data_IF_482336032691
#
_entry.id   IF_482336032691
#
_cell.length_a   1.000
_cell.length_b   1.000
_cell.length_c   1.000
_cell.angle_alpha   90.00
_cell.angle_beta   90.00
_cell.angle_gamma   90.00
#
_symmetry.space_group_name_H-M   'P 1'
#
loop_
_entity.id
_entity.type
_entity.pdbx_description
1 polymer ?
#
# COMPACT_ATOMS: atom_id res chain seq x y z
N UNK A 1 12.34 8.15 4.92
CA UNK A 1 10.98 7.20 5.65
C UNK A 1 10.22 8.39 6.34
N UNK A 2 10.94 9.04 6.90
CA UNK A 2 10.26 10.27 7.77
C UNK A 2 9.17 11.40 7.21
N UNK A 3 9.46 11.87 6.56
CA UNK A 3 9.22 12.49 4.91
C UNK A 3 7.79 12.22 4.87
N UNK A 4 7.66 10.51 4.27
CA UNK A 4 6.45 10.24 3.83
C UNK A 4 5.35 9.93 5.13
N UNK A 5 6.50 9.46 6.40
CA UNK A 5 5.41 8.86 7.65
C UNK A 5 4.69 10.45 7.98
N UNK A 6 5.49 11.60 8.20
CA UNK A 6 5.04 12.89 8.25
C UNK A 6 3.60 13.14 7.27
N UNK A 7 3.97 12.88 5.75
CA UNK A 7 3.25 13.88 5.00
C UNK A 7 1.85 12.47 5.02
N UNK A 8 1.61 11.12 6.07
CA UNK A 8 0.66 10.19 6.03
C UNK A 8 -0.14 10.97 7.02
N UNK A 9 0.65 11.47 8.39
CA UNK A 9 -0.07 11.82 9.13
C UNK A 9 -0.35 13.32 9.35
N UNK A 10 0.22 13.83 8.50
CA UNK A 10 -0.13 15.45 8.57
C UNK A 10 -1.11 16.01 7.24
N UNK A 11 -1.21 15.15 6.24
CA UNK A 11 -2.36 15.58 4.61
C UNK A 11 -3.47 15.56 4.98
N UNK A 12 -4.11 16.88 4.99
CA UNK A 12 -5.61 16.58 4.91
C UNK A 12 -6.57 15.99 4.18
N UNK A 13 -5.57 15.46 2.69
CA UNK A 13 -5.84 14.21 1.56
C UNK A 13 -5.60 13.04 2.23
N UNK A 14 -6.29 12.72 3.47
CA UNK A 14 -5.98 10.90 4.19
C UNK A 14 -5.90 9.64 2.53
N UNK A 15 -7.19 10.15 2.29
CA UNK A 15 -7.27 8.76 0.90
C UNK A 15 -5.90 9.10 0.22
N UNK A 16 -5.87 10.19 -0.88
CA UNK A 16 -4.37 10.13 -1.38
C UNK A 16 -3.32 9.20 -1.02
N UNK A 17 -3.33 9.48 0.09
CA UNK A 17 -1.93 8.75 1.12
C UNK A 17 -2.09 7.67 1.09
N UNK A 18 -2.97 7.15 1.63
CA UNK A 18 -3.82 5.91 1.88
C UNK A 18 -3.57 5.40 0.70
N UNK A 19 -3.75 5.96 -0.38
CA UNK A 19 -3.94 5.35 -1.94
C UNK A 19 -2.74 5.11 -2.37
N UNK A 20 -1.49 6.05 -1.95
CA UNK A 20 -0.39 5.89 -2.30
C UNK A 20 0.54 4.81 -1.88
N UNK A 21 -0.09 5.00 -0.64
CA UNK A 21 0.64 3.42 0.63
C UNK A 21 -0.13 2.26 -0.28
N UNK A 22 -1.24 1.87 -0.51
CA UNK A 22 -1.47 0.61 -1.27
C UNK A 22 -0.67 0.53 -2.62
N UNK A 23 -0.55 1.44 -3.23
CA UNK A 23 0.05 1.38 -4.89
C UNK A 23 1.45 1.36 -4.50
N UNK A 24 2.03 1.45 -3.06
CA UNK A 24 3.80 1.25 -3.11
C UNK A 24 4.12 -0.06 -3.03
N UNK A 25 2.64 -0.82 -2.00
CA UNK A 25 2.62 -2.22 -1.94
C UNK A 25 2.17 -2.94 -2.93
N UNK A 26 1.80 -2.46 -4.19
CA UNK A 26 0.93 -3.10 -4.98
C UNK A 26 2.76 -3.19 -6.41
N UNK A 27 3.18 -2.09 -6.17
CA UNK A 27 3.87 -1.95 -7.56
C UNK A 27 5.42 -1.95 -6.60
N UNK A 28 5.45 -3.57 -5.51
CA UNK A 28 6.57 -3.02 -4.11
C UNK A 28 7.92 -2.76 -5.26
N UNK A 29 8.51 -2.11 -4.70
CA UNK A 29 10.02 -1.94 -4.96
C UNK A 29 10.55 -1.59 -3.78
N UNK A 30 12.06 -2.31 -3.24
CA UNK A 30 12.55 -2.04 -2.05
C UNK A 30 14.25 -1.32 -2.26
N UNK A 31 13.87 -0.56 -1.32
CA UNK A 31 15.26 0.35 -0.87
C UNK A 31 16.27 -0.74 -0.80
N UNK A 32 16.33 -1.69 -0.45
CA UNK A 32 17.05 -2.79 0.28
C UNK A 32 17.96 -3.42 -0.81
N UNK A 33 17.44 -2.98 -2.18
CA UNK A 33 18.13 -3.72 -3.51
C UNK A 33 18.48 -2.47 -4.30
N UNK A 34 17.72 -1.35 -4.38
CA UNK A 34 17.47 -0.24 -5.12
C UNK A 34 18.70 0.33 -4.68
N UNK A 35 18.93 0.54 -3.45
CA UNK A 35 19.70 1.38 -2.56
C UNK A 35 20.21 2.74 -3.09
N UNK A 36 19.58 3.67 -3.71
CA UNK A 36 19.87 4.78 -4.21
C UNK A 36 18.05 5.91 -3.49
N UNK A 37 17.95 6.55 -2.61
CA UNK A 37 16.86 7.65 -2.39
C UNK A 37 16.96 8.04 -3.74
N UNK A 38 16.94 8.43 -4.74
CA UNK A 38 15.85 9.18 -5.49
C UNK A 38 15.48 8.72 -6.63
N UNK A 39 15.31 7.52 -6.92
CA UNK A 39 14.69 6.86 -8.35
C UNK A 39 13.25 6.27 -6.84
N UNK A 40 13.85 5.92 -5.72
CA UNK A 40 12.58 5.95 -4.99
C UNK A 40 11.99 6.41 -4.40
N UNK A 41 12.27 7.79 -4.07
CA UNK A 41 11.19 9.26 -4.29
C UNK A 41 10.55 9.61 -5.69
N UNK A 42 11.08 9.66 -6.56
CA UNK A 42 10.78 9.81 -7.72
C UNK A 42 9.52 8.61 -7.99
N UNK A 43 9.74 7.28 -7.62
CA UNK A 43 8.41 6.08 -7.92
C UNK A 43 7.37 6.95 -6.59
N UNK A 44 7.99 7.03 -5.74
CA UNK A 44 6.47 7.42 -4.88
C UNK A 44 5.67 8.76 -5.07
N UNK A 45 6.61 9.94 -5.73
CA UNK A 45 6.06 10.86 -6.70
C UNK A 45 5.00 10.59 -7.31
N UNK A 46 5.20 9.59 -8.49
CA UNK A 46 5.10 8.79 -9.47
C UNK A 46 3.20 7.80 -8.69
N UNK A 47 3.65 7.39 -8.13
CA UNK A 47 1.96 6.75 -7.11
C UNK A 47 1.00 7.85 -6.57
N UNK A 48 1.84 8.60 -6.21
CA UNK A 48 0.84 9.97 -5.67
C UNK A 48 0.70 10.54 -6.41
N UNK A 49 0.98 10.86 -7.82
CA UNK A 49 0.40 11.63 -8.68
C UNK A 49 -0.89 11.18 -9.21
N UNK A 50 -0.75 9.46 -9.64
CA UNK A 50 -1.87 8.64 -10.16
C UNK A 50 -2.66 8.21 -9.03
N UNK A 51 -2.49 8.29 -7.68
CA UNK A 51 -2.74 7.74 -6.70
C UNK A 51 -4.49 7.08 -7.01
N UNK A 52 -4.87 8.47 -7.34
CA UNK A 52 -6.66 8.32 -7.99
C UNK A 52 -6.85 8.83 -9.07
N UNK A 53 -6.24 8.39 -10.08
CA UNK A 53 -6.29 9.13 -11.19
C UNK A 53 -6.31 7.73 -12.17
N UNK A 54 -5.91 7.79 -13.37
CA UNK A 54 -5.88 6.58 -14.52
C UNK A 54 -4.96 5.46 -14.45
N UNK A 55 -5.23 3.98 -13.83
CA UNK A 55 -4.31 3.16 -13.79
C UNK A 55 -3.62 2.92 -14.91
N UNK A 56 -3.84 2.57 -15.88
CA UNK A 56 -3.41 3.21 -17.35
C UNK A 56 -2.33 4.18 -17.71
N UNK A 57 -2.51 5.48 -17.49
CA UNK A 57 -1.14 6.03 -17.10
C UNK A 57 -0.49 5.67 -15.87
N UNK A 58 -0.87 4.88 -14.73
CA UNK A 58 0.10 4.92 -13.67
C UNK A 58 0.90 3.42 -14.38
N UNK A 59 0.71 2.76 -15.31
CA UNK A 59 1.29 1.36 -15.41
C UNK A 59 1.84 1.81 -16.32
N UNK A 60 1.78 2.85 -17.17
CA UNK A 60 2.72 3.54 -18.33
C UNK A 60 3.99 4.20 -17.72
N UNK A 61 3.97 5.00 -16.50
CA UNK A 61 5.19 5.48 -16.05
C UNK A 61 5.91 4.28 -15.26
N UNK A 62 5.31 3.15 -14.50
CA UNK A 62 5.87 2.49 -13.61
C UNK A 62 6.50 1.45 -14.61
N UNK A 63 6.09 0.82 -15.41
CA UNK A 63 7.27 0.42 -16.71
C UNK A 63 7.80 0.77 -17.26
N UNK A 64 8.18 2.30 -17.23
CA UNK A 64 9.65 2.75 -16.91
C UNK A 64 9.96 3.89 -15.72
N UNK A 65 9.31 3.11 -14.64
CA UNK A 65 10.10 4.02 -13.57
C UNK A 65 11.15 3.41 -13.21
N UNK A 66 12.25 3.94 -12.61
CA UNK A 66 14.25 3.32 -12.80
C UNK A 66 13.76 2.37 -11.46
N UNK A 67 13.37 2.92 -10.28
CA UNK A 67 13.38 1.97 -9.29
C UNK A 67 13.08 0.30 -9.44
N UNK A 68 11.82 0.61 -10.11
CA UNK A 68 11.03 -1.04 -10.64
C UNK A 68 12.02 -1.51 -11.52
N UNK A 69 12.57 -0.95 -12.13
CA UNK A 69 13.58 -1.53 -13.74
C UNK A 69 14.86 -1.41 -12.86
N UNK A 70 15.54 -1.37 -11.82
CA UNK A 70 16.27 -1.84 -11.13
C UNK A 70 15.72 -3.11 -10.03
N UNK A 71 14.60 -2.83 -9.39
CA UNK A 71 14.41 -4.18 -8.76
C UNK A 71 14.39 -5.51 -8.75
N UNK A 72 13.98 -5.21 -10.58
CA UNK A 72 13.62 -6.17 -11.50
C UNK A 72 14.44 -6.49 -12.13
N UNK A 73 15.58 -6.24 -12.83
CA UNK A 73 16.67 -6.15 -13.08
C UNK A 73 16.38 -6.04 -14.55
N UNK A 74 15.40 -5.59 -14.66
CA UNK A 74 14.82 -5.01 -16.25
C UNK A 74 16.19 -4.06 -17.22
N UNK A 75 17.16 -3.03 -16.08
CA UNK A 75 18.31 -2.63 -16.85
C UNK A 75 19.29 -3.70 -17.33
N UNK A 76 18.91 -5.00 -17.33
CA UNK A 76 20.48 -6.21 -17.93
C UNK A 76 19.19 -6.76 -19.25
N UNK A 77 17.90 -6.45 -19.24
CA UNK A 77 17.24 -6.85 -20.29
C UNK A 77 17.41 -6.67 -21.63
N UNK A 78 17.69 -7.11 -22.67
CA UNK A 78 17.85 -6.42 -23.87
C UNK A 78 18.45 -7.90 -24.92
N UNK A 79 18.20 -6.82 -26.21
CA UNK A 79 17.68 -8.21 -27.43
C UNK A 79 18.42 -9.60 -27.63
N UNK A 80 19.59 -9.41 -27.21
CA UNK A 80 20.69 -10.32 -26.69
C UNK A 80 20.62 -11.48 -25.87
N UNK A 81 19.87 -10.62 -24.70
CA UNK A 81 19.52 -11.88 -23.20
C UNK A 81 18.70 -10.73 -22.86
N UNK A 82 17.23 -11.26 -23.26
CA UNK A 82 16.24 -10.90 -22.54
C UNK A 82 16.13 -12.10 -21.28
N UNK A 83 15.45 -10.84 -20.39
CA UNK A 83 15.66 -11.40 -19.33
C UNK A 83 13.78 -11.14 -18.43
N UNK A 84 13.34 -12.35 -18.11
CA UNK A 84 11.62 -12.02 -17.82
C UNK A 84 11.08 -11.85 -16.74
N UNK A 85 12.00 -11.38 -15.60
CA UNK A 85 11.51 -11.09 -14.66
C UNK A 85 10.88 -10.07 -14.73
N UNK A 86 10.84 -8.29 -14.98
CA UNK A 86 9.88 -7.49 -14.87
C UNK A 86 8.64 -8.02 -15.85
N UNK A 87 8.66 -9.13 -17.12
CA UNK A 87 8.02 -9.10 -18.11
C UNK A 87 6.47 -10.12 -16.93
N UNK A 88 7.24 -10.89 -16.07
CA UNK A 88 6.54 -11.93 -14.85
C UNK A 88 5.90 -11.23 -14.56
N UNK A 89 6.62 -10.03 -13.58
CA UNK A 89 5.58 -9.54 -12.46
C UNK A 89 4.88 -8.61 -13.48
N UNK A 90 5.14 -8.04 -14.21
CA UNK A 90 4.02 -6.98 -14.85
C UNK A 90 2.67 -7.93 -15.02
N UNK A 91 2.70 -9.19 -15.78
CA UNK A 91 1.67 -9.84 -15.98
C UNK A 91 0.87 -10.35 -14.59
N UNK A 92 1.52 -10.87 -13.71
CA UNK A 92 1.36 -11.36 -12.43
C UNK A 92 0.62 -11.22 -11.43
N UNK A 93 1.67 -9.82 -11.06
CA UNK A 93 1.56 -8.95 -9.99
C UNK A 93 0.69 -7.42 -9.99
N UNK A 94 1.19 -7.06 -11.26
CA UNK A 94 0.95 -5.81 -11.51
C UNK A 94 -0.03 -5.26 -12.38
N UNK A 95 -0.67 -6.52 -13.41
CA UNK A 95 -1.85 -6.07 -14.50
C UNK A 95 -2.69 -7.46 -14.54
N UNK A 96 -2.37 -8.58 -14.58
CA UNK A 96 -3.27 -9.68 -14.91
C UNK A 96 -3.85 -10.47 -14.35
N UNK A 97 -3.16 -10.87 -12.51
CA UNK A 97 -2.84 -11.63 -11.87
C UNK A 97 -2.25 -13.18 -12.80
N UNK A 98 -1.89 -14.44 -11.23
CA UNK A 98 -2.11 -15.60 -11.90
C UNK A 98 -2.69 -16.00 -12.30
N UNK A 99 -2.11 -17.35 -13.22
CA UNK A 99 -2.96 -18.01 -14.22
C UNK A 99 -3.68 -17.59 -15.51
N UNK A 100 -3.39 -16.13 -16.07
CA UNK A 100 -4.26 -15.56 -16.86
C UNK A 100 -3.05 -15.23 -17.89
N UNK A 101 -2.29 -15.79 -17.94
CA UNK A 101 -1.06 -15.97 -19.27
C UNK A 101 -0.13 -17.10 -19.20
N UNK A 102 0.47 -17.48 -20.19
CA UNK A 102 1.31 -18.40 -20.57
C UNK A 102 2.66 -18.00 -20.30
N UNK A 103 3.74 -19.19 -20.20
CA UNK A 103 4.82 -19.03 -19.81
C UNK A 103 5.48 -18.46 -21.28
N UNK A 104 4.99 -18.49 -22.81
CA UNK A 104 5.34 -18.19 -24.01
C UNK A 104 5.35 -16.74 -24.09
N UNK A 105 3.84 -15.92 -23.70
CA UNK A 105 3.54 -14.66 -23.38
C UNK A 105 4.57 -14.24 -22.56
N UNK A 106 5.11 -14.62 -21.12
CA UNK A 106 6.52 -14.00 -20.55
C UNK A 106 7.39 -13.68 -21.37
N UNK A 107 7.84 -15.04 -22.28
CA UNK A 107 9.14 -14.65 -22.70
C UNK A 107 8.78 -13.22 -24.07
N UNK A 108 7.64 -13.21 -24.70
CA UNK A 108 7.75 -12.64 -25.99
C UNK A 108 7.23 -11.14 -25.45
N UNK A 109 6.80 -10.93 -23.89
CA UNK A 109 6.19 -9.92 -22.99
C UNK A 109 7.92 -9.67 -22.96
N UNK A 110 8.74 -10.10 -22.44
CA UNK A 110 10.26 -9.82 -22.09
C UNK A 110 10.73 -9.02 -22.97
N UNK A 111 10.27 -8.95 -24.45
CA UNK A 111 11.42 -8.78 -25.78
C UNK A 111 10.80 -7.53 -25.94
N UNK A 112 9.49 -6.99 -25.49
CA UNK A 112 8.80 -5.83 -25.41
C UNK A 112 9.63 -4.43 -24.26
N UNK A 113 9.58 -5.31 -23.56
CA UNK A 113 10.88 -4.64 -22.11
C UNK A 113 12.51 -4.72 -22.72
N UNK A 114 13.14 -4.81 -23.38
CA UNK A 114 14.09 -4.70 -23.88
C UNK A 114 14.47 -3.45 -24.26
N UNK A 115 16.14 -2.91 -23.84
CA UNK A 115 16.75 -2.11 -24.12
C UNK A 115 16.63 -0.55 -23.16
N UNK A 116 15.70 -0.71 -21.73
CA UNK A 116 15.74 0.42 -21.28
C UNK A 116 16.52 0.43 -20.14
N UNK A 117 17.38 1.26 -19.58
CA UNK A 117 18.51 1.52 -18.97
C UNK A 117 18.64 2.54 -17.76
N UNK A 118 19.53 2.82 -17.07
CA UNK A 118 18.97 3.81 -15.88
C UNK A 118 20.26 4.81 -15.89
N UNK A 119 19.57 6.19 -15.72
CA UNK A 119 20.50 6.89 -15.91
C UNK A 119 21.02 7.29 -14.25
N UNK A 120 21.76 6.77 -13.63
CA UNK A 120 21.95 6.90 -12.41
C UNK A 120 22.05 8.54 -11.93
N UNK A 121 22.52 9.36 -12.72
CA UNK A 121 22.95 10.79 -12.35
C UNK A 121 21.28 11.55 -12.13
N UNK A 122 20.74 10.85 -12.83
CA UNK A 122 18.82 11.75 -12.72
C UNK A 122 17.86 10.67 -12.05
N UNK A 123 17.93 9.65 -12.11
CA UNK A 123 17.08 8.50 -11.56
C UNK A 123 15.91 8.44 -12.43
N UNK A 124 16.27 8.31 -13.58
CA UNK A 124 15.38 8.29 -14.91
C UNK A 124 16.16 7.61 -15.87
N UNK A 125 15.32 6.36 -16.43
CA UNK A 125 15.24 5.64 -17.26
C UNK A 125 15.53 6.66 -19.12
N UNK A 126 16.50 5.54 -19.79
CA UNK A 126 16.86 5.77 -21.27
C UNK A 126 16.83 4.70 -21.80
N UNK A 127 16.19 5.27 -22.77
CA UNK A 127 15.49 3.86 -23.75
C UNK A 127 17.25 3.90 -25.10
N UNK A 128 17.51 2.37 -25.53
CA UNK A 128 18.48 2.37 -26.24
C UNK A 128 17.85 1.26 -27.52
N UNK A 129 17.32 2.11 -28.38
CA UNK A 129 16.78 1.35 -29.41
C UNK A 129 17.59 0.23 -30.07
N UNK A 130 19.18 0.36 -30.39
CA UNK A 130 19.58 -0.68 -30.34
C UNK A 130 20.07 -1.74 -29.72
N UNK A 131 19.46 -1.80 -28.50
CA UNK A 131 19.09 -2.92 -27.46
C UNK A 131 17.86 -3.62 -27.13
N UNK A 132 16.92 -2.50 -28.10
CA UNK A 132 15.44 -2.99 -28.24
C UNK A 132 15.28 -4.10 -29.11
N UNK A 133 14.39 -4.91 -29.34
CA UNK A 133 13.59 -6.16 -29.77
C UNK A 133 12.64 -5.17 -30.53
N UNK A 134 12.84 -4.54 -32.12
CA UNK A 134 12.18 -4.17 -33.04
C UNK A 134 10.82 -5.34 -33.73
N UNK A 135 10.54 -6.28 -33.90
CA UNK A 135 9.90 -6.83 -34.30
C UNK A 135 8.67 -7.70 -33.82
N UNK A 136 7.79 -7.81 -34.33
CA UNK A 136 6.24 -8.27 -34.20
C UNK A 136 6.76 -9.52 -32.81
N UNK A 137 6.18 -9.52 -31.68
CA UNK A 137 5.30 -10.20 -31.42
C UNK A 137 4.49 -10.79 -30.99
N UNK A 138 3.97 -11.59 -30.14
CA UNK A 138 2.77 -12.12 -29.99
C UNK A 138 2.72 -12.45 -28.18
N UNK A 139 1.44 -11.66 -27.99
CA UNK A 139 1.42 -11.57 -26.59
C UNK A 139 -0.50 -11.93 -26.24
N UNK A 140 -0.89 -13.00 -25.62
CA UNK A 140 -1.64 -13.05 -25.10
C UNK A 140 -2.87 -13.02 -26.45
N UNK A 141 -2.58 -13.55 -27.75
CA UNK A 141 -3.63 -13.91 -28.58
C UNK A 141 -2.73 -12.87 -29.86
N UNK A 142 -2.50 -11.43 -29.20
CA UNK A 142 -2.23 -10.20 -30.08
C UNK A 142 -0.48 -10.08 -30.72
N UNK A 143 -0.70 -10.27 -31.94
CA UNK A 143 0.15 -10.18 -32.58
C UNK A 143 0.86 -8.74 -33.25
N UNK A 144 1.94 -7.78 -32.39
CA UNK A 144 1.88 -6.38 -32.29
C UNK A 144 3.40 -6.54 -32.33
N UNK A 145 3.86 -5.11 -32.97
CA UNK A 145 5.36 -4.75 -32.20
C UNK A 145 5.21 -3.35 -30.98
N UNK A 146 5.31 -3.99 -30.06
CA UNK A 146 4.99 -3.55 -28.45
C UNK A 146 6.37 -2.81 -28.22
N UNK A 147 6.15 -1.74 -27.46
CA UNK A 147 6.99 -1.43 -26.61
C UNK A 147 6.57 -1.36 -25.38
N UNK A 148 7.62 -1.03 -23.99
CA UNK A 148 6.94 -1.01 -22.87
C UNK A 148 5.70 0.15 -22.62
N UNK A 149 5.53 0.98 -22.92
CA UNK A 149 3.98 2.09 -23.06
C UNK A 149 2.82 1.24 -23.45
N UNK A 150 3.16 0.65 -25.03
CA UNK A 150 2.33 0.40 -25.93
C UNK A 150 1.47 -1.47 -25.65
N UNK A 151 2.74 -1.87 -24.67
CA UNK A 151 2.69 -3.17 -24.05
C UNK A 151 1.43 -2.91 -22.89
N UNK A 152 1.88 -1.85 -21.98
CA UNK A 152 1.05 -1.59 -20.94
C UNK A 152 -0.24 -1.19 -20.69
N UNK A 153 -0.16 -0.59 -22.20
CA UNK A 153 -1.75 -0.30 -22.28
C UNK A 153 -2.36 -1.23 -22.60
N UNK A 154 -1.85 -2.19 -23.20
CA UNK A 154 -2.47 -3.59 -24.39
C UNK A 154 -2.68 -4.18 -23.05
N UNK A 155 -2.25 -4.62 -22.04
CA UNK A 155 -2.28 -5.39 -20.91
C UNK A 155 -3.21 -4.74 -20.15
N UNK A 156 -3.61 -3.41 -19.66
CA UNK A 156 -4.35 -2.94 -18.70
C UNK A 156 -5.43 -2.67 -19.48
N UNK A 157 -5.70 -2.93 -20.88
CA UNK A 157 -7.23 -2.40 -21.39
C UNK A 157 -8.07 -3.23 -21.14
N UNK A 158 -7.13 -4.78 -20.96
CA UNK A 158 -7.89 -6.10 -21.03
C UNK A 158 -9.29 -6.20 -19.14
N UNK A 159 -10.21 -6.77 -20.14
CA UNK A 159 -11.26 -7.09 -18.64
C UNK A 159 -10.53 -7.78 -17.78
N UNK A 160 -9.47 -8.79 -17.88
CA UNK A 160 -8.72 -9.68 -16.68
C UNK A 160 -7.65 -8.77 -15.58
N UNK A 161 -7.74 -7.68 -16.17
CA UNK A 161 -6.76 -6.41 -15.47
C UNK A 161 -8.06 -5.39 -15.07
N UNK A 162 -9.16 -5.14 -15.03
CA UNK A 162 -9.91 -4.43 -14.75
C UNK A 162 -10.99 -4.96 -13.83
N UNK A 163 -10.80 -6.52 -13.79
CA UNK A 163 -10.86 -7.57 -12.13
C UNK A 163 -10.01 -7.60 -11.48
N UNK A 164 -8.79 -7.50 -12.12
CA UNK A 164 -7.48 -8.10 -11.09
C UNK A 164 -7.21 -6.66 -9.93
N UNK A 165 -7.09 -5.75 -10.47
CA UNK A 165 -7.41 -4.62 -9.92
C UNK A 165 -8.44 -4.09 -8.89
N UNK A 166 -9.95 -4.69 -9.26
CA UNK A 166 -10.76 -4.29 -8.61
C UNK A 166 -11.06 -5.19 -7.39
N UNK A 167 -10.28 -6.48 -7.60
CA UNK A 167 -9.86 -7.96 -6.31
C UNK A 167 -8.99 -7.26 -5.68
N UNK A 168 -8.05 -7.09 -6.43
CA UNK A 168 -6.44 -6.26 -5.07
C UNK A 168 -7.10 -4.84 -4.39
N UNK A 169 -8.17 -4.13 -4.93
CA UNK A 169 -8.14 -2.94 -4.05
C UNK A 169 -9.36 -3.80 -2.62
N UNK A 170 -10.81 -3.97 -3.21
CA UNK A 170 -11.36 -5.14 -2.13
C UNK A 170 -10.65 -5.83 -1.58
N UNK A 171 -9.76 -6.35 -1.46
CA UNK A 171 -8.60 -7.09 -0.85
C UNK A 171 -8.18 -5.98 0.65
N UNK A 172 -7.84 -4.88 -0.12
CA UNK A 172 -6.98 -4.60 1.12
C UNK A 172 -7.69 -3.72 1.67
N UNK A 173 -9.13 -3.30 1.51
CA UNK A 173 -9.99 -2.23 2.08
C UNK A 173 -11.21 -2.81 2.59
N UNK A 174 -11.01 -3.86 2.05
CA UNK A 174 -12.97 -4.63 2.30
C UNK A 174 -12.73 -5.87 3.21
N UNK A 175 -12.07 -6.54 1.84
CA UNK A 175 -12.22 -8.16 3.13
C UNK A 175 -10.74 -9.03 2.33
N UNK A 176 -10.49 -9.63 2.95
CA UNK A 176 -9.06 -10.51 2.47
C UNK A 176 -10.12 -11.56 2.90
N UNK A 177 -10.39 -12.13 2.91
CA UNK A 177 -11.46 -13.32 3.43
C UNK A 177 -13.09 -13.75 2.19
N UNK A 178 -13.97 -12.94 1.79
CA UNK A 178 -14.60 -12.93 1.43
C UNK A 178 -14.08 -11.93 0.01
N UNK A 179 -13.66 -12.53 -1.17
CA UNK A 179 -13.06 -12.22 -2.40
C UNK A 179 -14.51 -12.10 -3.52
N UNK A 180 -15.25 -11.03 -2.67
CA UNK A 180 -17.12 -10.81 -3.43
C UNK A 180 -16.62 -9.91 -4.58
N UNK A 181 -16.64 -10.09 -5.77
CA UNK A 181 -16.64 -9.27 -7.26
C UNK A 181 -17.97 -8.71 -7.14
N UNK A 182 -18.34 -7.84 -6.98
CA UNK A 182 -19.89 -7.30 -8.11
C UNK A 182 -19.31 -6.77 -9.42
N UNK A 183 -20.04 -7.11 -10.39
CA UNK A 183 -20.24 -6.73 -11.57
C UNK A 183 -20.37 -5.49 -11.25
N UNK A 184 -21.03 -4.52 -10.49
CA UNK A 184 -20.58 -3.29 -10.47
C UNK A 184 -19.72 -2.70 -10.46
N UNK A 185 -18.88 -3.17 -9.31
CA UNK A 185 -17.64 -2.40 -9.09
C UNK A 185 -16.58 -2.32 -10.57
N UNK A 186 -16.69 -3.67 -10.69
CA UNK A 186 -15.73 -4.10 -12.02
C UNK A 186 -16.14 -2.75 -13.50
N UNK A 187 -17.17 -2.60 -13.20
CA UNK A 187 -17.92 -1.68 -14.67
C UNK A 187 -17.40 -0.43 -13.88
N UNK A 188 -17.47 0.21 -12.70
CA UNK A 188 -16.98 1.71 -12.42
C UNK A 188 -15.77 1.72 -12.60
N UNK A 189 -14.69 0.78 -13.01
CA UNK A 189 -13.12 0.57 -13.23
C UNK A 189 -13.43 0.52 -15.03
N UNK A 190 -14.13 0.64 -15.55
CA UNK A 190 -14.06 0.28 -17.06
C UNK A 190 -13.13 1.46 -17.83
N UNK A 191 -13.32 2.37 -17.73
CA UNK A 191 -12.05 3.44 -17.76
C UNK A 191 -10.85 3.51 -17.11
N UNK A 192 -10.83 2.62 -16.21
CA UNK A 192 -9.55 2.35 -14.98
C UNK A 192 -9.41 3.68 -14.56
N UNK A 193 -10.49 4.32 -14.12
CA UNK A 193 -10.53 6.14 -13.03
C UNK A 193 -10.65 5.06 -11.63
N UNK A 194 -9.32 5.18 -11.31
CA UNK A 194 -9.33 5.03 -9.43
C UNK A 194 -10.08 5.35 -8.56
N UNK A 195 -10.25 6.77 -9.15
CA UNK A 195 -11.07 7.57 -7.99
C UNK A 195 -12.90 6.69 -8.33
N UNK A 196 -12.97 6.33 -9.47
CA UNK A 196 -14.47 6.34 -9.76
C UNK A 196 -14.51 4.93 -9.18
N UNK A 197 -13.48 3.93 -8.68
CA UNK A 197 -13.64 2.75 -8.09
C UNK A 197 -13.71 2.48 -6.90
N UNK A 198 -12.96 3.43 -5.98
CA UNK A 198 -12.78 3.66 -4.77
C UNK A 198 -13.82 4.10 -3.76
N UNK A 199 -14.18 5.65 -4.78
CA UNK A 199 -15.77 6.07 -4.46
C UNK A 199 -17.68 4.63 -4.62
N UNK A 200 -17.17 3.84 -5.79
CA UNK A 200 -17.85 2.91 -5.86
C UNK A 200 -17.63 1.74 -4.49
N UNK A 201 -16.39 1.80 -4.36
CA UNK A 201 -16.39 0.63 -2.69
C UNK A 201 -16.58 1.49 -1.77
N UNK A 202 -16.44 2.54 -1.98
CA UNK A 202 -16.83 3.09 -0.30
C UNK A 202 -18.32 3.39 -0.20
N UNK A 203 -19.11 2.91 -1.52
CA UNK A 203 -20.64 3.33 -0.95
C UNK A 203 -21.35 1.59 -0.86
N UNK A 204 -20.49 0.73 -1.14
CA UNK A 204 -21.19 -0.61 -1.11
C UNK A 204 -21.16 -0.77 -0.01
N UNK A 205 -22.20 -2.05 0.59
CA UNK A 205 -22.65 -2.42 1.70
C UNK A 205 -22.09 -3.08 2.53
N UNK A 206 -21.01 -3.79 1.59
CA UNK A 206 -19.83 -4.69 2.83
C UNK A 206 -19.04 -4.07 3.11
N UNK A 207 -19.32 -2.40 3.19
CA UNK A 207 -18.96 -1.98 4.53
C UNK A 207 -19.14 -2.19 5.52
N UNK A 208 -20.14 -1.84 5.99
CA UNK A 208 -20.71 -1.77 7.02
C UNK A 208 -21.15 -3.30 7.44
N UNK A 209 -20.73 -4.84 6.65
CA UNK A 209 -20.66 -5.42 7.16
C UNK A 209 -19.84 -5.84 8.28
N UNK A 210 -20.16 -6.61 9.40
CA UNK A 210 -18.59 -7.07 10.20
C UNK A 210 -18.06 -8.19 10.03
N UNK A 211 -18.54 -8.97 9.30
CA UNK A 211 -17.80 -10.06 9.30
C UNK A 211 -16.57 -9.93 7.68
N UNK A 212 -16.52 -8.45 7.70
CA UNK A 212 -15.55 -8.12 6.71
C UNK A 212 -14.43 -7.19 7.74
N UNK A 213 -14.20 -7.25 8.85
CA UNK A 213 -13.74 -6.44 9.46
C UNK A 213 -12.62 -7.18 9.02
N UNK A 214 -11.10 -5.96 9.28
CA UNK A 214 -9.78 -6.54 8.80
C UNK A 214 -8.78 -5.66 10.00
N UNK A 215 -7.67 -7.02 10.25
CA UNK A 215 -6.51 -6.00 10.96
C UNK A 215 -6.03 -4.96 10.38
N UNK A 216 -5.67 -4.14 11.30
CA UNK A 216 -4.89 -2.30 10.78
C UNK A 216 -3.66 -3.33 10.46
N UNK A 217 -3.08 -2.99 9.71
CA UNK A 217 -1.19 -3.51 9.19
C UNK A 217 -0.99 -1.98 10.02
N UNK A 218 0.08 -2.55 10.40
CA UNK A 218 1.16 -1.79 10.98
C UNK A 218 1.08 -0.18 10.80
N UNK A 219 1.27 0.21 9.48
CA UNK A 219 1.17 1.51 9.04
C UNK A 219 -0.09 2.16 9.29
N UNK A 220 -0.82 1.14 8.85
CA UNK A 220 -2.51 1.61 9.53
C UNK A 220 -3.08 2.46 10.96
N UNK A 221 -2.06 1.37 11.84
CA UNK A 221 -2.24 1.66 13.03
C UNK A 221 -1.68 2.56 13.54
N UNK A 222 -0.30 2.99 13.00
CA UNK A 222 0.49 3.87 13.63
C UNK A 222 0.09 4.94 12.84
N UNK A 223 -0.58 5.28 12.05
CA UNK A 223 -1.11 6.35 11.22
C UNK A 223 -1.90 6.92 12.08
N UNK A 224 -3.02 5.97 12.24
CA UNK A 224 -4.52 6.20 12.85
C UNK A 224 -4.10 7.20 14.03
N UNK A 225 -3.24 6.38 15.05
CA UNK A 225 -2.70 6.97 16.34
C UNK A 225 -1.65 7.74 16.31
N UNK A 226 -0.97 8.08 15.29
CA UNK A 226 -0.49 9.34 15.20
C UNK A 226 -0.96 10.62 14.95
N UNK A 227 -1.74 10.08 13.95
CA UNK A 227 -2.76 11.85 13.81
C UNK A 227 -3.66 11.71 15.20
N UNK A 228 -4.65 11.13 15.75
CA UNK A 228 -5.10 11.64 17.02
C UNK A 228 -4.28 11.34 17.83
N UNK A 229 -3.00 11.11 18.39
CA UNK A 229 -2.26 11.67 19.40
C UNK A 229 -1.01 13.28 19.31
N UNK A 230 -1.49 13.17 17.69
CA UNK A 230 -0.81 14.61 17.33
C UNK A 230 0.60 14.60 17.23
N UNK A 231 1.12 13.38 16.85
CA UNK A 231 2.57 13.37 16.53
C UNK A 231 2.70 13.42 15.63
N UNK A 232 3.58 13.97 15.09
CA UNK A 232 4.83 14.35 14.02
C UNK A 232 6.17 13.08 14.28
N UNK A 233 6.02 12.62 12.90
CA UNK A 233 6.74 11.55 13.31
C UNK A 233 8.42 11.58 13.02
N UNK A 234 8.77 13.02 12.35
CA UNK A 234 10.11 13.44 12.15
C UNK A 234 10.28 14.32 13.55
N UNK A 235 9.53 15.20 14.39
CA UNK A 235 9.71 15.74 15.51
C UNK A 235 9.39 14.49 16.64
N UNK A 236 9.17 12.88 16.19
CA UNK A 236 9.74 12.37 17.17
C UNK A 236 10.63 13.01 18.30
N UNK A 237 10.90 12.75 19.82
CA UNK A 237 11.98 12.95 20.61
C UNK A 237 13.56 11.66 20.19
N UNK A 238 12.77 10.70 19.95
CA UNK A 238 13.60 9.49 19.22
C UNK A 238 13.28 9.24 18.07
N UNK A 239 12.91 10.06 16.54
CA UNK A 239 12.21 8.95 15.31
C UNK A 239 12.37 7.83 14.94
N UNK A 240 13.70 7.45 15.41
CA UNK A 240 14.32 6.31 14.83
C UNK A 240 13.55 5.15 15.87
N UNK A 241 12.90 5.22 17.28
CA UNK A 241 12.12 4.47 17.88
C UNK A 241 11.14 4.21 16.69
N UNK A 242 10.06 4.91 15.90
CA UNK A 242 8.92 4.69 15.11
C UNK A 242 10.14 3.88 13.88
N UNK A 243 10.75 3.94 13.49
CA UNK A 243 11.14 3.30 12.34
C UNK A 243 11.64 2.18 12.90
N UNK A 244 12.02 1.79 14.04
CA UNK A 244 12.68 0.50 14.27
C UNK A 244 11.73 -0.24 14.60
N UNK A 245 10.30 0.30 15.65
CA UNK A 245 9.16 -0.57 15.57
C UNK A 245 8.12 -0.97 14.39
N UNK A 246 8.41 -0.11 13.19
CA UNK A 246 8.34 -0.37 12.38
C UNK A 246 8.36 -1.73 11.27
N UNK A 247 9.79 -1.85 11.78
CA UNK A 247 10.50 -2.51 11.00
C UNK A 247 10.45 -4.01 12.00
N UNK A 248 10.63 -3.99 13.13
CA UNK A 248 9.97 -5.34 13.88
C UNK A 248 8.58 -5.46 13.56
N UNK A 249 7.60 -4.85 13.61
CA UNK A 249 6.15 -5.30 12.93
C UNK A 249 5.81 -5.50 11.82
N UNK A 250 7.08 -5.29 10.71
CA UNK A 250 7.31 -5.78 9.51
C UNK A 250 6.79 -5.30 8.08
N UNK A 251 6.48 -4.20 8.96
CA UNK A 251 6.28 -3.02 7.60
C UNK A 251 6.51 -1.36 7.71
N UNK A 252 7.75 -1.67 7.23
CA UNK A 252 8.28 0.23 6.90
C UNK A 252 8.52 0.21 5.59
N UNK A 253 8.14 1.83 5.47
CA UNK A 253 8.30 2.35 4.37
C UNK A 253 9.16 1.92 3.14
N UNK A 254 9.45 2.04 2.27
CA UNK A 254 10.42 1.78 1.26
C UNK A 254 10.99 0.04 1.24
N UNK A 255 10.58 -0.33 2.41
CA UNK A 255 10.93 -1.99 2.75
C UNK A 255 10.45 -3.33 2.44
N UNK A 256 9.47 -3.01 1.18
CA UNK A 256 8.81 -4.66 1.38
C UNK A 256 9.50 -5.90 1.04
N UNK A 257 8.86 -6.91 1.76
CA UNK A 257 9.60 -8.20 2.04
C UNK A 257 9.99 -8.89 0.27
N UNK A 258 9.32 -8.42 -0.37
CA UNK A 258 9.78 -9.18 -1.75
C UNK A 258 8.24 -8.19 -2.68
N UNK A 259 8.87 -9.03 -4.50
CA UNK A 259 8.19 -7.88 -5.23
C UNK A 259 6.37 -7.87 -4.86
N UNK A 260 5.61 -8.82 -4.20
CA UNK A 260 4.07 -9.31 -3.76
C UNK A 260 3.80 -7.74 -3.00
N UNK A 261 4.73 -7.26 -2.49
CA UNK A 261 4.71 -6.00 -1.51
C UNK A 261 4.08 -6.78 0.17
N UNK A 262 3.63 -6.09 1.07
CA UNK A 262 3.15 -6.95 2.31
C UNK A 262 1.97 -7.91 2.20
N UNK A 263 1.34 -8.74 3.27
CA UNK A 263 0.60 -9.45 3.67
C UNK A 263 -0.34 -8.47 3.94
N UNK A 264 -1.77 -9.21 4.76
CA UNK A 264 -2.74 -8.16 4.86
C UNK A 264 -3.39 -8.60 6.01
N UNK A 265 -4.53 -8.40 6.83
CA UNK A 265 -5.08 -8.57 7.67
C UNK A 265 -4.67 -9.31 8.90
N UNK A 266 -5.46 -10.69 8.71
CA UNK A 266 -4.70 -11.98 10.21
C UNK A 266 -3.30 -12.28 10.16
N UNK A 267 -2.52 -11.97 9.02
CA UNK A 267 -0.82 -12.28 9.27
C UNK A 267 -0.21 -11.08 9.79
N UNK A 268 -1.07 -9.88 10.17
CA UNK A 268 -0.32 -8.87 11.59
C UNK A 268 -0.93 -9.10 12.80
N UNK A 269 -1.47 -10.65 13.40
CA UNK A 269 -2.12 -11.00 14.61
C UNK A 269 -0.53 -12.15 14.46
N UNK A 270 0.18 -11.73 15.26
CA UNK A 270 0.95 -12.60 15.96
C UNK A 270 1.13 -12.11 17.76
N UNK A 271 1.83 -13.16 18.37
CA UNK A 271 1.98 -12.77 20.09
C UNK A 271 3.36 -11.78 20.00
N UNK A 272 4.26 -11.61 18.98
CA UNK A 272 5.12 -10.67 18.68
C UNK A 272 4.93 -9.24 18.25
N UNK A 273 3.95 -9.43 17.56
CA UNK A 273 3.45 -8.09 16.98
C UNK A 273 2.47 -7.56 18.11
N UNK A 274 1.40 -8.07 18.75
CA UNK A 274 0.63 -7.82 20.18
C UNK A 274 2.20 -7.16 20.47
N UNK A 275 3.22 -7.70 21.40
CA UNK A 275 4.09 -7.37 22.28
C UNK A 275 4.77 -6.17 21.82
N UNK A 276 5.15 -6.12 20.69
CA UNK A 276 5.49 -4.89 19.71
C UNK A 276 4.86 -3.48 19.74
N UNK A 277 3.19 -3.98 19.47
CA UNK A 277 2.04 -3.09 19.58
C UNK A 277 2.01 -2.02 20.63
N UNK A 278 2.13 -3.11 22.24
CA UNK A 278 2.47 -2.50 23.50
C UNK A 278 3.22 -1.31 23.89
N UNK A 279 4.35 -1.75 23.40
CA UNK A 279 5.49 -1.18 23.13
C UNK A 279 5.89 0.39 22.60
N UNK A 280 5.39 -0.01 21.28
CA UNK A 280 5.39 1.03 20.67
C UNK A 280 4.32 2.09 21.31
N UNK A 281 2.96 1.78 21.49
CA UNK A 281 2.04 2.51 22.26
C UNK A 281 2.29 3.33 23.18
N UNK A 282 2.92 2.53 24.52
CA UNK A 282 3.65 3.62 25.43
C UNK A 282 4.95 4.36 24.72
N UNK A 283 5.79 4.15 24.09
CA UNK A 283 5.79 5.12 23.56
C UNK A 283 5.72 6.45 22.89
N UNK A 284 4.50 6.13 21.97
CA UNK A 284 3.78 7.48 21.47
C UNK A 284 2.74 7.98 22.32
N UNK A 285 2.20 7.17 23.47
CA UNK A 285 1.38 7.57 24.87
C UNK A 285 2.36 9.01 25.61
N UNK A 286 3.49 8.84 25.24
CA UNK A 286 4.42 9.52 26.41
C UNK A 286 4.30 10.97 26.06
N UNK A 287 4.57 11.30 24.56
CA UNK A 287 4.92 12.03 23.67
C UNK A 287 3.53 12.78 23.16
N UNK A 288 2.41 12.23 23.57
CA UNK A 288 1.01 12.49 23.26
C UNK A 288 0.47 13.51 23.53
N UNK A 289 -0.05 14.30 22.91
CA UNK A 289 -0.85 15.58 23.41
C UNK A 289 -2.40 14.91 23.97
N UNK A 290 -2.43 14.37 25.07
CA UNK A 290 -3.85 13.90 25.57
C UNK A 290 -5.04 14.86 26.09
N UNK A 291 -4.81 15.96 25.75
CA UNK A 291 -5.49 17.41 26.06
C UNK A 291 -6.82 16.77 26.13
N UNK A 292 -6.93 16.53 24.53
CA UNK A 292 -8.89 16.08 24.23
C UNK A 292 -9.60 14.67 25.09
N UNK A 293 -8.36 13.92 25.99
CA UNK A 293 -8.90 13.25 26.77
C UNK A 293 -9.44 13.40 28.37
N UNK A 294 -7.95 13.98 29.04
CA UNK A 294 -7.32 14.79 29.73
C UNK A 294 -8.76 15.69 30.55
N UNK A 295 -9.02 16.15 29.63
CA UNK A 295 -9.94 17.44 29.66
C UNK A 295 -11.70 17.25 30.05
N UNK A 296 -11.58 15.76 29.76
CA UNK A 296 -13.12 15.34 29.74
C UNK A 296 -13.21 15.21 31.46
N UNK A 297 -14.53 15.12 31.84
CA UNK A 297 -14.60 14.44 33.30
C UNK A 297 -14.87 13.01 33.38
N UNK A 298 -14.06 12.07 34.37
CA UNK A 298 -13.80 10.41 34.62
C UNK A 298 -14.81 9.66 33.27
N UNK A 299 -16.18 10.15 33.86
CA UNK A 299 -17.21 9.66 33.46
C UNK A 299 -17.32 9.59 31.63
N UNK A 300 -16.99 10.74 31.33
CA UNK A 300 -17.35 11.33 29.62
C UNK A 300 -15.82 10.55 29.19
N UNK A 301 -14.68 10.17 29.52
CA UNK A 301 -13.90 9.86 29.07
C UNK A 301 -13.48 8.34 28.11
N UNK A 302 -14.72 7.74 28.41
CA UNK A 302 -14.34 6.57 27.75
C UNK A 302 -15.17 6.62 26.41
N UNK A 303 -15.99 7.33 26.44
CA UNK A 303 -17.07 7.83 25.16
C UNK A 303 -16.33 8.71 24.05
N UNK A 304 -15.75 9.66 24.88
CA UNK A 304 -14.77 10.29 24.05
C UNK A 304 -13.40 9.50 23.54
N UNK A 305 -12.65 8.75 24.27
CA UNK A 305 -11.96 8.40 23.66
C UNK A 305 -12.28 7.63 22.45
N UNK A 306 -13.69 6.56 22.41
CA UNK A 306 -14.18 6.27 21.55
C UNK A 306 -14.03 6.96 20.00
N UNK A 307 -14.89 8.15 20.03
CA UNK A 307 -14.89 9.51 19.26
C UNK A 307 -13.48 9.84 18.57
N UNK A 308 -12.52 9.83 19.50
CA UNK A 308 -10.89 10.37 19.66
C UNK A 308 -10.37 9.25 18.56
N UNK A 309 -10.24 8.54 18.73
CA UNK A 309 -9.88 7.03 18.33
C UNK A 309 -10.33 6.43 16.98
N UNK A 310 -11.89 7.08 16.47
CA UNK A 310 -12.52 6.51 15.97
C UNK A 310 -12.80 5.14 15.58
N UNK A 311 -13.44 4.53 17.29
CA UNK A 311 -14.04 3.55 17.21
C UNK A 311 -15.14 3.48 17.64
N UNK A 312 -16.04 2.61 16.79
CA UNK A 312 -17.73 2.93 17.19
C UNK A 312 -17.80 2.29 18.32
N UNK A 313 -17.50 1.25 18.87
CA UNK A 313 -18.12 0.94 19.97
C UNK A 313 -17.23 -0.32 21.00
N UNK A 314 -16.58 -0.23 21.78
CA UNK A 314 -16.28 -1.06 22.96
C UNK A 314 -16.76 -1.72 23.43
N UNK A 315 -16.52 -3.61 23.23
CA UNK A 315 -17.28 -4.45 23.75
C UNK A 315 -16.82 -4.24 25.29
N UNK A 316 -18.14 -5.27 25.96
CA UNK A 316 -18.16 -4.96 27.32
C UNK A 316 -16.88 -5.34 28.41
N UNK A 317 -15.88 -6.18 27.54
CA UNK A 317 -14.50 -6.50 28.55
C UNK A 317 -13.13 -5.26 27.84
N UNK A 318 -13.47 -4.41 27.22
CA UNK A 318 -13.08 -3.27 26.98
C UNK A 318 -12.90 -2.21 27.67
N UNK A 319 -14.43 -1.79 28.15
CA UNK A 319 -15.41 -1.07 29.16
C UNK A 319 -14.60 -1.41 30.33
N UNK A 320 -14.98 -2.47 30.66
CA UNK A 320 -14.46 -3.11 32.18
C UNK A 320 -13.15 -2.92 32.46
N UNK A 321 -11.58 -2.75 31.37
CA UNK A 321 -10.67 -2.93 31.60
C UNK A 321 -10.39 -1.20 31.54
N UNK A 322 -10.99 -0.71 30.49
CA UNK A 322 -11.12 1.09 30.58
C UNK A 322 -10.96 1.43 31.95
N UNK A 323 -12.20 1.43 32.39
CA UNK A 323 -13.14 2.04 33.44
C UNK A 323 -12.55 1.60 34.58
N UNK A 324 -11.17 0.89 34.72
CA UNK A 324 -10.32 0.27 35.80
C UNK A 324 -8.65 1.31 35.93
N UNK A 325 -8.71 2.44 34.49
CA UNK A 325 -7.55 3.25 34.15
C UNK A 325 -8.64 4.98 33.97
N UNK A 326 -9.92 4.60 34.66
CA UNK A 326 -10.61 5.84 33.81
C UNK A 326 -10.08 7.20 34.27
N UNK A 327 -8.82 7.17 35.52
CA UNK A 327 -8.56 8.68 36.27
C UNK A 327 -6.84 8.59 35.30
N UNK A 328 -6.55 7.74 34.92
CA UNK A 328 -5.29 7.73 34.11
C UNK A 328 -5.41 8.38 32.72
N UNK A 329 -5.29 9.34 32.32
CA UNK A 329 -5.72 9.59 30.63
C UNK A 329 -4.18 8.65 29.35
N UNK A 330 -3.17 8.42 29.97
CA UNK A 330 -2.17 8.37 29.40
C UNK A 330 -2.50 6.38 29.42
N UNK A 331 -2.65 6.06 30.56
CA UNK A 331 -3.44 4.85 30.77
C UNK A 331 -4.50 4.09 29.39
N UNK A 332 -5.39 5.11 30.04
CA UNK A 332 -6.66 5.14 28.86
C UNK A 332 -6.41 4.81 27.58
N UNK A 333 -5.39 5.78 27.23
CA UNK A 333 -4.90 5.63 25.84
C UNK A 333 -3.98 4.20 25.21
N UNK A 334 -3.05 3.79 26.25
CA UNK A 334 -2.36 2.96 26.25
C UNK A 334 -3.46 1.77 25.91
N UNK A 335 -4.43 1.51 26.63
CA UNK A 335 -5.37 0.39 26.48
C UNK A 335 -5.76 0.46 25.27
N UNK A 336 -6.07 1.85 24.88
CA UNK A 336 -7.75 1.45 23.73
C UNK A 336 -6.50 1.30 22.55
N UNK A 337 -5.49 1.64 22.40
CA UNK A 337 -4.59 1.65 21.49
C UNK A 337 -4.37 0.33 21.33
N UNK A 338 -4.37 -0.69 22.31
CA UNK A 338 -3.90 -2.08 22.36
C UNK A 338 -5.06 -3.23 22.38
N UNK A 339 -5.99 -2.15 22.09
CA UNK A 339 -7.61 -3.11 21.99
C UNK A 339 -8.33 -3.63 21.37
N UNK A 340 -8.71 -4.65 20.73
CA UNK A 340 -9.17 -5.58 19.92
C UNK A 340 -9.62 -4.61 18.36
N UNK A 341 -10.95 -3.47 19.26
CA UNK A 341 -11.60 -2.83 18.67
C UNK A 341 -10.92 -1.45 18.06
N UNK A 342 -10.02 -1.32 18.31
CA UNK A 342 -8.61 -0.15 17.75
C UNK A 342 -8.29 -0.87 16.97
N UNK A 343 -7.77 -1.88 16.97
CA UNK A 343 -6.34 -3.27 16.25
C UNK A 343 -7.43 -3.97 14.99
N UNK A 344 -8.38 -3.97 15.20
CA UNK A 344 -9.40 -4.62 14.08
C UNK A 344 -10.16 -2.98 13.33
N UNK A 345 -10.35 -3.01 12.29
CA UNK A 345 -11.04 -1.81 11.54
C UNK A 345 -12.51 -2.93 11.20
N UNK A 346 -13.68 -2.16 11.25
CA UNK A 346 -14.61 -2.51 11.06
C UNK A 346 -15.28 -1.67 10.31
#
# INVERSE_FOLDING_TARGET
TFWWLDRMVLSEHSLRERMTWFWHGHWATSYQKVDDALPMYLQNQTLRRNALGNFGQMSREMVNDAALIFWLDGQRNTVKAPNENLSRELMELFTLGVNRYSEEDVKETAKALTGYKIDKSSGKVIFYPRQHFSGAIKVLGTQSSFDASTLSDFLVARSDSALFITERIWYRFISSMNPLIDASLTSSFASRDIAALVKAIGRHSALDNPDNSMVKSPIDWFVSAARALSITPSKFSNPNNIRNYLDLLGQRPFFPPNVGGWPADQAWLSTSSAQYRIQFATKLVKEADLSPIASLAPNARIDGLADWLGVVEWSSRTKMALNGAIRDPARLALLALCSPEYVVSA
#
